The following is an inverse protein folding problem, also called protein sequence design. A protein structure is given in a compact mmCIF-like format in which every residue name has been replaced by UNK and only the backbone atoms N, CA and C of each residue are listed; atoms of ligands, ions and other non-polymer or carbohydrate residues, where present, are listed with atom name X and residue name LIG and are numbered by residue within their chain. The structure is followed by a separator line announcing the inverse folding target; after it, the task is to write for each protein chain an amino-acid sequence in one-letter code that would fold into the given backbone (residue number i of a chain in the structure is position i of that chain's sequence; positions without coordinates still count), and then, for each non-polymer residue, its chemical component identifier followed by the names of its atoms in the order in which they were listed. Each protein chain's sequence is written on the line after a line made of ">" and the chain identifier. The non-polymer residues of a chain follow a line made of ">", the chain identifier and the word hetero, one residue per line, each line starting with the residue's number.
data_IF_354387857875
#
_entry.id   IF_354387857875
#
_cell.length_a   1.000
_cell.length_b   1.000
_cell.length_c   1.000
_cell.angle_alpha   90.00
_cell.angle_beta   90.00
_cell.angle_gamma   90.00
#
_symmetry.space_group_name_H-M   'P 1'
#
loop_
_entity.id
_entity.type
_entity.pdbx_description
1 polymer ?
#
# COMPACT_ATOMS: atom_id res chain seq x y z
N UNK A 1 43.54 -39.18 -13.33
CA UNK A 1 42.98 -38.61 -11.96
C UNK A 1 42.05 -38.37 -11.70
N UNK A 2 40.98 -39.38 -11.26
CA UNK A 2 39.37 -39.35 -10.92
C UNK A 2 39.45 -38.17 -9.43
N UNK A 3 38.55 -37.22 -9.72
CA UNK A 3 38.81 -36.29 -8.75
C UNK A 3 37.50 -37.13 -7.59
N UNK A 4 38.54 -37.64 -6.47
CA UNK A 4 37.66 -38.01 -5.35
C UNK A 4 36.88 -36.88 -4.70
N UNK A 5 35.49 -36.90 -5.13
CA UNK A 5 34.07 -36.47 -4.94
C UNK A 5 33.92 -35.17 -6.00
N UNK A 6 33.31 -36.11 -6.99
CA UNK A 6 32.86 -35.04 -7.97
C UNK A 6 31.36 -35.32 -7.62
N UNK A 7 30.75 -36.25 -7.29
CA UNK A 7 29.62 -36.15 -7.02
C UNK A 7 29.06 -35.68 -5.44
N UNK A 8 27.73 -36.15 -5.22
CA UNK A 8 27.41 -35.27 -3.91
C UNK A 8 27.13 -36.95 -3.43
N UNK A 9 28.15 -37.88 -3.01
CA UNK A 9 28.20 -39.17 -2.02
C UNK A 9 27.56 -39.08 -0.56
N UNK A 10 27.65 -39.87 0.11
CA UNK A 10 27.20 -40.16 1.68
C UNK A 10 28.38 -39.67 1.92
N UNK A 11 29.89 -40.01 1.85
CA UNK A 11 30.82 -39.58 2.25
C UNK A 11 30.99 -38.28 1.84
N UNK A 12 30.62 -37.50 1.36
CA UNK A 12 31.13 -36.23 1.29
C UNK A 12 29.86 -35.52 1.87
N UNK A 13 28.87 -36.29 1.99
CA UNK A 13 27.58 -35.85 3.28
C UNK A 13 28.51 -35.53 4.70
N UNK A 14 28.95 -36.68 4.47
CA UNK A 14 29.62 -37.12 6.51
C UNK A 14 31.08 -35.73 6.36
N UNK A 15 31.77 -36.12 5.29
CA UNK A 15 33.16 -34.99 5.12
C UNK A 15 32.54 -33.31 5.51
N UNK A 16 31.58 -32.98 5.00
CA UNK A 16 30.79 -31.97 5.29
C UNK A 16 29.97 -31.41 6.29
N UNK A 17 29.86 -32.28 7.25
CA UNK A 17 28.65 -32.61 8.03
C UNK A 17 30.22 -32.17 9.33
N UNK A 18 30.82 -33.07 9.22
CA UNK A 18 32.03 -32.91 10.17
C UNK A 18 32.73 -31.62 10.22
N UNK A 19 33.28 -31.10 8.75
CA UNK A 19 33.75 -29.70 8.37
C UNK A 19 32.85 -28.53 9.02
N UNK A 20 31.67 -28.72 9.09
CA UNK A 20 30.78 -27.43 9.43
C UNK A 20 30.84 -27.65 11.38
N UNK A 21 30.83 -28.85 11.69
CA UNK A 21 30.68 -29.13 13.21
C UNK A 21 32.38 -28.05 13.77
N UNK A 22 33.63 -28.36 12.82
CA UNK A 22 34.45 -28.05 12.96
C UNK A 22 35.04 -26.18 12.91
N UNK A 23 34.13 -26.00 11.94
CA UNK A 23 34.61 -24.49 11.56
C UNK A 23 32.97 -23.93 11.84
N UNK A 24 32.13 -23.76 12.06
CA UNK A 24 30.70 -23.24 12.31
C UNK A 24 30.56 -22.03 10.81
N UNK A 25 31.13 -22.76 9.46
CA UNK A 25 30.92 -21.64 8.88
C UNK A 25 30.67 -22.39 7.49
N UNK A 26 29.41 -22.29 7.05
CA UNK A 26 28.69 -23.21 6.08
C UNK A 26 29.89 -22.98 4.48
N UNK A 27 30.37 -21.71 4.53
CA UNK A 27 30.81 -21.04 3.09
C UNK A 27 32.23 -22.26 3.12
N UNK A 28 32.75 -22.27 4.65
CA UNK A 28 34.69 -22.54 5.15
C UNK A 28 34.08 -24.03 4.73
N UNK A 29 33.15 -24.51 5.96
CA UNK A 29 32.90 -25.84 5.70
C UNK A 29 32.93 -26.51 3.90
N UNK A 30 31.82 -25.88 3.44
CA UNK A 30 32.48 -26.65 1.57
C UNK A 30 33.34 -26.32 0.67
N UNK A 31 34.32 -25.28 0.96
CA UNK A 31 35.76 -24.93 0.71
C UNK A 31 36.87 -26.28 0.99
N UNK A 32 36.62 -26.35 2.49
CA UNK A 32 37.60 -27.53 2.79
C UNK A 32 37.05 -29.17 2.06
N UNK A 33 36.15 -29.50 2.23
CA UNK A 33 35.92 -30.22 1.03
C UNK A 33 35.72 -30.38 -0.44
N UNK A 34 36.27 -29.24 -0.90
CA UNK A 34 36.03 -28.77 -2.25
C UNK A 34 34.71 -28.50 -3.64
N UNK A 35 33.74 -28.29 -2.44
CA UNK A 35 32.73 -28.02 -2.86
C UNK A 35 32.04 -26.57 -2.81
N UNK A 36 30.75 -26.31 -3.95
CA UNK A 36 30.42 -25.31 -3.44
C UNK A 36 29.25 -24.94 -2.43
N UNK A 37 29.63 -23.89 -1.82
CA UNK A 37 28.56 -23.88 -0.32
C UNK A 37 26.59 -24.11 -1.37
N UNK A 38 26.56 -23.50 -2.16
CA UNK A 38 25.29 -23.48 -3.23
C UNK A 38 24.51 -24.49 -3.64
N UNK A 39 25.44 -25.89 -3.37
CA UNK A 39 25.07 -27.10 -3.91
C UNK A 39 25.12 -28.44 -2.50
N UNK A 40 26.01 -27.49 -1.74
CA UNK A 40 25.26 -27.60 -0.10
C UNK A 40 23.77 -27.78 0.37
N UNK A 41 23.53 -25.90 -0.09
CA UNK A 41 22.01 -25.62 0.13
C UNK A 41 21.19 -26.30 -0.74
N UNK A 42 21.82 -26.78 -2.15
CA UNK A 42 20.64 -27.39 -3.35
C UNK A 42 19.91 -28.99 -2.61
N UNK A 43 21.11 -29.81 -2.03
CA UNK A 43 21.12 -30.85 -1.37
C UNK A 43 20.59 -30.89 0.20
N UNK A 44 20.52 -29.55 0.71
CA UNK A 44 19.90 -29.52 2.03
C UNK A 44 18.17 -29.41 1.64
N UNK A 45 17.79 -28.94 0.27
CA UNK A 45 16.52 -28.55 -0.24
C UNK A 45 16.04 -29.87 -0.88
N UNK A 46 16.79 -30.81 -1.03
CA UNK A 46 16.52 -32.21 -1.98
C UNK A 46 15.90 -33.21 -0.91
N UNK A 47 17.03 -33.20 0.26
CA UNK A 47 17.05 -34.66 0.74
C UNK A 47 16.92 -33.98 2.52
N UNK A 48 15.64 -34.06 3.06
CA UNK A 48 15.18 -33.94 4.11
C UNK A 48 16.34 -34.51 5.53
N UNK A 49 16.60 -35.92 5.40
CA UNK A 49 17.74 -36.25 6.06
C UNK A 49 18.88 -35.76 6.13
N UNK A 50 19.33 -35.13 5.46
CA UNK A 50 20.38 -34.14 5.11
C UNK A 50 20.42 -33.08 6.25
N UNK A 51 19.06 -32.52 6.29
CA UNK A 51 19.01 -31.16 6.67
C UNK A 51 18.50 -31.10 7.70
N UNK A 52 17.68 -32.46 8.62
CA UNK A 52 17.83 -32.78 10.01
C UNK A 52 19.32 -33.23 10.73
N UNK A 53 20.03 -33.97 9.93
CA UNK A 53 21.87 -33.64 10.27
C UNK A 53 22.58 -32.77 10.32
N UNK A 54 22.74 -31.51 9.62
CA UNK A 54 22.46 -30.28 9.81
C UNK A 54 22.14 -29.45 10.83
N UNK A 55 20.81 -29.45 10.80
CA UNK A 55 20.59 -28.69 12.07
C UNK A 55 21.18 -28.94 13.27
N UNK A 56 21.03 -30.70 13.63
CA UNK A 56 21.61 -31.13 14.87
C UNK A 56 23.13 -30.67 14.81
N UNK A 57 24.20 -30.51 13.64
CA UNK A 57 25.36 -29.95 14.08
C UNK A 57 25.60 -28.41 14.40
N UNK A 58 24.54 -27.82 13.56
CA UNK A 58 24.81 -26.72 13.94
C UNK A 58 24.11 -26.37 15.35
N UNK A 59 23.15 -27.36 15.86
CA UNK A 59 22.45 -26.65 17.00
C UNK A 59 23.84 -27.44 18.12
N UNK A 60 24.37 -28.71 18.33
CA UNK A 60 25.47 -28.77 18.74
C UNK A 60 26.61 -27.97 19.08
N UNK A 61 26.97 -26.98 17.73
CA UNK A 61 27.90 -26.32 17.57
C UNK A 61 27.35 -24.88 18.32
N UNK A 62 26.04 -24.32 18.39
CA UNK A 62 25.17 -23.43 19.11
C UNK A 62 25.35 -23.71 20.72
N UNK A 63 25.16 -24.94 21.31
CA UNK A 63 25.50 -25.53 22.33
C UNK A 63 26.62 -25.35 23.20
N UNK A 64 27.77 -25.50 22.13
CA UNK A 64 29.37 -25.50 22.42
C UNK A 64 29.71 -24.04 22.97
N UNK A 65 28.96 -23.84 21.87
CA UNK A 65 29.71 -21.99 21.96
C UNK A 65 28.91 -21.24 23.23
N UNK A 66 27.33 -21.22 23.22
CA UNK A 66 26.88 -21.15 24.56
C UNK A 66 27.58 -21.77 25.75
N UNK A 67 27.80 -22.72 25.80
CA UNK A 67 28.73 -23.14 26.93
C UNK A 67 30.39 -22.34 27.21
N UNK A 68 30.47 -22.01 26.15
CA UNK A 68 32.17 -21.74 26.02
C UNK A 68 32.02 -20.08 26.45
N UNK A 69 31.45 -19.44 26.13
CA UNK A 69 31.18 -18.08 25.92
C UNK A 69 30.16 -17.68 27.06
N UNK A 70 29.08 -18.31 27.67
CA UNK A 70 28.70 -17.78 28.36
C UNK A 70 27.12 -17.42 27.50
N UNK A 71 25.86 -17.86 27.51
CA UNK A 71 24.76 -17.38 27.05
C UNK A 71 24.42 -15.90 27.06
N UNK A 72 24.78 -14.61 26.33
CA UNK A 72 24.34 -13.63 26.92
C UNK A 72 22.88 -13.93 26.84
N UNK A 73 21.98 -13.56 27.35
CA UNK A 73 20.22 -14.02 27.59
C UNK A 73 19.25 -13.93 26.68
N UNK A 74 20.03 -13.53 25.53
CA UNK A 74 19.41 -12.52 24.23
C UNK A 74 19.58 -13.15 23.04
N UNK A 75 19.37 -14.56 22.94
CA UNK A 75 19.38 -15.31 21.68
C UNK A 75 17.74 -15.65 20.86
N UNK A 76 17.37 -15.37 21.49
CA UNK A 76 15.75 -14.89 20.97
C UNK A 76 15.58 -13.87 19.87
N UNK A 77 16.81 -12.77 20.45
CA UNK A 77 16.15 -11.85 19.56
C UNK A 77 17.86 -11.61 18.53
N UNK A 78 18.37 -12.22 17.92
CA UNK A 78 19.39 -12.31 17.53
C UNK A 78 18.90 -12.78 15.29
N UNK A 79 17.74 -13.17 15.21
CA UNK A 79 17.26 -13.07 13.67
C UNK A 79 15.56 -12.24 13.94
N UNK A 80 15.41 -11.45 14.51
CA UNK A 80 14.84 -10.15 14.06
C UNK A 80 15.49 -9.05 13.53
N UNK A 81 16.05 -9.36 12.34
CA UNK A 81 16.87 -8.19 11.66
C UNK A 81 17.74 -7.03 12.62
N UNK A 82 18.66 -7.74 12.34
CA UNK A 82 20.01 -5.96 12.18
C UNK A 82 19.86 -5.28 10.93
N UNK A 83 18.60 -4.66 11.24
CA UNK A 83 18.21 -3.61 10.12
C UNK A 83 19.13 -2.61 11.17
N UNK A 84 19.91 -1.83 10.73
CA UNK A 84 20.68 -1.08 10.81
C UNK A 84 20.34 0.16 12.13
N UNK A 85 18.98 0.08 12.55
CA UNK A 85 17.96 1.41 12.56
C UNK A 85 17.66 0.89 14.13
N UNK A 86 18.60 0.77 15.31
CA UNK A 86 18.65 1.01 16.38
C UNK A 86 17.23 1.78 16.89
N UNK A 87 16.53 2.36 18.04
CA UNK A 87 16.30 3.38 18.34
C UNK A 87 17.06 4.32 18.83
N UNK A 88 18.39 3.79 19.16
CA UNK A 88 19.51 5.08 19.48
C UNK A 88 19.75 5.73 18.06
N UNK A 89 20.09 5.20 16.85
CA UNK A 89 20.41 5.34 16.02
C UNK A 89 19.33 5.97 14.92
N UNK A 90 17.58 5.78 15.29
CA UNK A 90 16.47 6.72 15.16
C UNK A 90 16.68 7.88 15.20
N UNK A 91 16.74 8.28 16.75
CA UNK A 91 16.70 9.30 17.26
C UNK A 91 18.43 10.07 16.46
N UNK A 92 19.35 9.66 16.63
CA UNK A 92 20.28 10.13 16.03
C UNK A 92 20.09 10.67 14.65
N UNK A 93 19.38 9.99 13.46
CA UNK A 93 19.34 10.03 12.41
C UNK A 93 18.01 11.07 12.35
N UNK A 94 17.02 11.32 13.13
CA UNK A 94 16.16 12.24 13.30
C UNK A 94 16.62 13.72 13.52
N UNK A 95 17.49 13.68 14.77
CA UNK A 95 18.45 14.63 14.62
C UNK A 95 19.22 15.42 13.99
N UNK A 96 20.13 14.50 13.35
CA UNK A 96 20.68 15.36 12.14
C UNK A 96 20.34 15.71 11.12
N UNK A 97 18.82 15.25 10.76
CA UNK A 97 17.86 15.30 9.61
C UNK A 97 17.39 16.91 9.80
N UNK A 98 17.19 16.86 11.24
CA UNK A 98 16.13 18.28 11.33
C UNK A 98 17.53 19.99 12.05
N UNK A 99 19.21 19.16 11.81
CA UNK A 99 20.05 19.91 11.40
C UNK A 99 20.94 20.16 10.32
N UNK A 100 20.20 19.52 9.17
CA UNK A 100 20.96 19.46 7.87
C UNK A 100 19.83 19.67 6.35
N UNK A 101 18.53 19.16 6.89
CA UNK A 101 17.30 19.03 5.71
C UNK A 101 17.53 17.86 4.88
N UNK A 102 18.93 16.93 4.96
CA UNK A 102 19.06 16.10 3.74
C UNK A 102 19.43 14.59 4.39
N UNK A 103 18.59 13.61 3.65
CA UNK A 103 18.42 12.28 4.01
C UNK A 103 20.05 11.59 3.49
N UNK A 104 21.11 11.60 3.11
CA UNK A 104 22.15 11.83 2.77
C UNK A 104 23.07 11.89 3.88
N UNK A 105 23.12 12.66 4.75
CA UNK A 105 24.18 13.74 4.82
C UNK A 105 23.73 13.63 6.35
N UNK A 106 22.21 12.90 6.59
CA UNK A 106 21.91 12.48 8.32
C UNK A 106 22.04 10.85 8.22
N UNK A 107 21.84 10.37 6.54
CA UNK A 107 22.36 8.77 7.03
C UNK A 107 23.91 8.56 7.16
N UNK A 108 24.70 9.46 6.60
CA UNK A 108 26.44 9.32 6.78
C UNK A 108 26.97 10.03 8.62
N UNK A 109 26.01 10.59 8.82
CA UNK A 109 25.99 11.18 10.28
C UNK A 109 26.27 10.02 11.04
N UNK A 110 24.88 9.00 11.01
CA UNK A 110 24.48 8.10 12.06
C UNK A 110 25.60 6.35 11.69
N UNK A 111 26.16 6.59 10.23
CA UNK A 111 26.97 5.50 9.68
C UNK A 111 25.86 4.29 9.50
N UNK A 112 24.26 4.44 8.92
CA UNK A 112 23.77 3.90 7.93
C UNK A 112 23.38 4.14 6.51
N UNK A 113 23.03 3.37 5.65
CA UNK A 113 22.53 3.53 4.57
C UNK A 113 21.06 4.63 4.12
N UNK A 114 21.08 5.31 3.10
CA UNK A 114 20.12 6.30 2.73
C UNK A 114 19.12 5.41 2.60
N UNK A 115 19.21 4.30 1.84
CA UNK A 115 18.28 3.49 0.77
C UNK A 115 17.45 2.88 2.02
N UNK A 116 18.11 1.72 3.57
CA UNK A 116 17.51 1.36 4.37
C UNK A 116 16.93 2.81 5.14
N UNK A 117 17.27 3.91 5.32
CA UNK A 117 16.46 5.08 6.20
C UNK A 117 15.26 5.40 4.83
N UNK A 118 15.31 5.50 3.95
CA UNK A 118 14.17 5.92 2.70
C UNK A 118 12.92 4.51 2.61
N UNK A 119 13.51 3.06 2.87
CA UNK A 119 13.16 2.13 2.99
C UNK A 119 12.29 1.93 4.64
N UNK A 120 12.66 1.90 5.66
CA UNK A 120 12.22 2.23 6.70
C UNK A 120 11.07 3.51 7.03
N UNK A 121 11.46 4.51 6.28
CA UNK A 121 10.05 5.27 6.26
C UNK A 121 9.33 4.83 5.15
N UNK A 122 9.45 3.98 4.25
CA UNK A 122 8.41 3.35 3.11
C UNK A 122 7.22 2.23 4.52
N UNK A 123 8.14 1.93 5.31
CA UNK A 123 8.02 0.78 6.31
C UNK A 123 6.67 1.22 7.13
N UNK A 124 7.47 1.74 7.95
CA UNK A 124 6.92 2.75 9.40
C UNK A 124 6.56 4.00 9.12
N UNK A 125 4.92 4.23 9.39
CA UNK A 125 3.99 5.58 9.06
C UNK A 125 4.64 6.63 10.20
N UNK A 126 4.84 5.99 11.55
CA UNK A 126 4.98 6.72 12.86
C UNK A 126 6.90 7.65 12.06
N UNK A 127 7.82 6.78 11.88
CA UNK A 127 9.24 7.26 11.17
C UNK A 127 8.59 8.09 10.10
N UNK A 128 7.26 7.91 9.60
CA UNK A 128 7.46 9.08 8.02
C UNK A 128 7.42 10.26 8.44
N UNK A 129 6.20 10.12 9.78
CA UNK A 129 5.96 11.67 10.54
C UNK A 129 6.90 12.01 11.22
N UNK A 130 7.86 11.40 11.78
CA UNK A 130 9.36 11.81 12.71
C UNK A 130 10.10 12.37 11.80
N UNK A 131 10.31 12.23 10.41
CA UNK A 131 10.91 12.93 9.39
C UNK A 131 10.80 13.91 8.97
N UNK A 132 9.18 14.15 8.38
CA UNK A 132 8.74 15.15 8.24
C UNK A 132 8.75 16.50 9.42
N UNK A 133 8.57 15.94 10.62
CA UNK A 133 8.54 16.89 11.52
C UNK A 133 10.38 17.53 11.67
N UNK A 134 11.16 16.67 11.73
CA UNK A 134 12.69 16.79 11.19
C UNK A 134 13.03 18.04 10.16
N UNK A 135 12.14 17.50 8.97
CA UNK A 135 12.73 18.67 7.71
C UNK A 135 11.96 19.52 8.18
N UNK A 136 11.26 20.11 8.33
CA UNK A 136 10.41 21.53 8.91
C UNK A 136 10.95 21.97 9.95
N UNK A 137 12.11 20.94 10.88
CA UNK A 137 12.78 22.21 11.50
C UNK A 137 14.06 22.04 11.37
N UNK A 138 14.18 21.88 9.98
CA UNK A 138 15.92 22.21 9.43
C UNK A 138 16.15 23.73 9.34
N UNK A 139 17.79 24.20 9.68
CA UNK A 139 17.83 25.46 9.54
C UNK A 139 17.40 25.87 7.83
N UNK A 140 17.36 27.16 7.80
CA UNK A 140 16.39 27.68 6.66
C UNK A 140 16.44 27.01 5.62
N UNK A 141 15.71 26.49 5.02
CA UNK A 141 15.45 25.41 4.04
C UNK A 141 16.27 26.10 2.38
N UNK A 142 16.56 25.07 1.65
CA UNK A 142 17.46 25.69 0.59
C UNK A 142 16.21 27.22 -0.04
N UNK A 143 14.88 27.15 -0.24
CA UNK A 143 14.46 28.27 -0.40
C UNK A 143 14.59 29.05 0.01
N UNK A 144 14.30 29.22 1.84
CA UNK A 144 15.23 30.32 2.52
C UNK A 144 16.41 30.95 1.56
N UNK A 145 17.57 30.21 1.54
CA UNK A 145 18.97 30.68 0.94
C UNK A 145 18.62 30.72 -0.24
N UNK A 146 17.96 30.39 -0.95
CA UNK A 146 17.50 30.64 -2.24
C UNK A 146 16.69 32.26 -2.20
N UNK A 147 15.67 32.56 -1.38
CA UNK A 147 15.31 33.58 -1.47
C UNK A 147 16.07 34.30 -0.93
N UNK A 148 16.66 34.71 -0.07
CA UNK A 148 17.55 35.38 0.40
C UNK A 148 18.56 35.76 -0.74
N UNK A 149 19.25 34.56 -1.38
CA UNK A 149 20.19 34.67 -2.79
C UNK A 149 19.74 35.96 -3.72
N UNK A 150 18.10 35.21 -4.16
CA UNK A 150 17.39 35.66 -5.25
C UNK A 150 16.29 37.08 -5.01
N UNK A 151 16.40 37.39 -3.93
CA UNK A 151 15.86 38.90 -3.01
C UNK A 151 16.80 39.85 -2.41
N UNK A 152 17.24 39.29 -1.37
CA UNK A 152 18.16 40.36 -0.71
C UNK A 152 19.85 40.66 -1.21
N UNK A 153 20.08 39.36 -2.43
CA UNK A 153 21.85 39.33 -2.98
C UNK A 153 22.26 38.94 -2.06
N UNK A 154 23.74 38.59 -2.38
CA UNK A 154 24.68 38.15 -1.33
C UNK A 154 26.02 39.15 -1.55
N UNK A 155 26.75 39.45 -0.47
CA UNK A 155 28.19 40.43 -0.97
C UNK A 155 29.29 39.26 -2.08
N UNK A 156 29.66 40.08 -3.19
CA UNK A 156 30.71 39.02 -3.85
C UNK A 156 31.55 40.10 -3.90
N UNK A 157 33.28 39.73 -3.12
CA UNK A 157 34.26 41.15 -3.28
C UNK A 157 34.64 40.74 -4.71
N UNK A 158 34.99 42.05 -4.82
CA UNK A 158 35.63 42.59 -6.42
C UNK A 158 37.35 42.24 -6.09
N UNK A 159 37.93 41.28 -6.90
CA UNK A 159 39.20 41.38 -6.27
C UNK A 159 39.72 41.96 -7.85
N UNK A 160 40.63 42.65 -7.29
CA UNK A 160 41.57 43.23 -8.52
C UNK A 160 43.07 43.17 -8.23
N UNK A 161 43.63 42.29 -9.04
CA UNK A 161 45.53 41.99 -8.94
C UNK A 161 45.76 41.52 -7.66
N UNK A 162 44.61 40.60 -7.10
CA UNK A 162 44.64 39.85 -6.16
C UNK A 162 44.57 40.40 -4.74
N UNK A 163 44.05 41.77 -4.86
CA UNK A 163 43.56 42.34 -3.75
C UNK A 163 42.16 42.60 -3.84
N UNK A 164 41.11 42.71 -2.49
CA UNK A 164 39.52 42.88 -2.40
C UNK A 164 39.50 44.43 -2.31
N UNK A 165 39.19 44.96 -3.75
CA UNK A 165 38.66 46.60 -3.46
C UNK A 165 37.79 46.73 -3.38
N UNK A 166 36.80 45.99 -2.99
CA UNK A 166 35.68 46.07 -2.35
C UNK A 166 34.62 45.35 -2.39
N UNK A 167 33.43 45.19 -1.90
CA UNK A 167 32.04 43.96 -2.67
C UNK A 167 30.90 45.00 -3.16
N UNK A 168 30.49 43.84 -4.20
CA UNK A 168 29.41 44.10 -4.69
C UNK A 168 28.46 43.74 -4.24
N UNK A 169 27.14 43.92 -4.46
CA UNK A 169 25.84 42.76 -4.24
C UNK A 169 25.68 42.39 -5.33
N UNK A 170 25.18 41.02 -5.09
CA UNK A 170 24.73 40.32 -6.76
C UNK A 170 23.47 39.51 -6.23
N UNK A 171 22.41 39.37 -7.26
CA UNK A 171 21.16 38.76 -6.91
C UNK A 171 21.11 37.17 -7.86
N UNK A 172 20.78 36.18 -7.61
CA UNK A 172 20.58 35.20 -8.67
C UNK A 172 19.62 35.20 -8.80
N UNK A 173 19.66 35.36 -10.97
CA UNK A 173 17.88 35.89 -11.04
C UNK A 173 17.67 34.18 -11.38
N UNK A 174 18.46 33.42 -11.59
CA UNK A 174 18.29 32.03 -11.84
C UNK A 174 17.42 31.33 -10.56
N UNK A 175 17.84 31.91 -9.72
CA UNK A 175 17.04 31.54 -8.41
C UNK A 175 15.73 32.13 -8.42
N UNK A 176 15.57 33.09 -8.78
CA UNK A 176 14.66 34.12 -8.86
C UNK A 176 13.57 33.47 -9.72
N UNK A 177 13.87 33.34 -11.02
CA UNK A 177 12.99 32.39 -12.59
C UNK A 177 12.32 31.24 -11.63
N UNK A 178 13.15 30.25 -11.17
CA UNK A 178 12.98 28.86 -10.06
C UNK A 178 11.95 29.24 -8.99
N UNK A 179 11.78 30.61 -8.21
CA UNK A 179 11.02 30.33 -7.08
C UNK A 179 9.43 30.85 -7.34
N UNK A 180 9.72 31.90 -8.31
CA UNK A 180 8.68 32.39 -9.08
C UNK A 180 8.13 31.21 -9.94
N UNK A 181 8.54 30.28 -10.73
CA UNK A 181 7.86 29.30 -11.06
C UNK A 181 6.98 28.41 -10.18
N UNK A 182 7.91 28.08 -8.94
CA UNK A 182 6.96 26.88 -8.05
C UNK A 182 5.94 27.90 -7.69
N UNK A 183 6.14 29.01 -7.33
CA UNK A 183 4.96 29.73 -7.12
C UNK A 183 3.58 29.93 -7.85
N UNK A 184 3.36 29.91 -8.96
CA UNK A 184 2.95 29.93 -10.16
C UNK A 184 2.47 28.21 -10.42
N UNK A 185 3.38 27.95 -9.96
CA UNK A 185 2.86 26.10 -10.18
C UNK A 185 1.26 25.82 -9.00
N UNK A 186 2.28 26.26 -7.67
CA UNK A 186 1.40 25.93 -6.41
C UNK A 186 0.20 26.25 -6.93
N UNK A 187 -0.42 27.66 -7.24
CA UNK A 187 -1.58 28.16 -7.55
C UNK A 187 -2.29 27.52 -8.93
N UNK A 188 -1.62 27.25 -9.81
CA UNK A 188 -2.59 26.51 -10.84
C UNK A 188 -2.94 25.09 -10.00
N UNK A 189 -1.94 24.54 -9.21
CA UNK A 189 -2.09 23.47 -8.24
C UNK A 189 -3.74 23.53 -7.46
N UNK A 190 -3.43 24.83 -6.83
CA UNK A 190 -4.71 25.13 -5.92
C UNK A 190 -6.00 25.24 -6.61
N UNK A 191 -5.52 26.17 -7.65
CA UNK A 191 -7.19 26.27 -8.69
C UNK A 191 -7.34 25.16 -9.38
N UNK A 192 -6.55 23.96 -9.84
CA UNK A 192 -6.82 22.61 -10.51
C UNK A 192 -7.95 22.30 -9.22
N UNK A 193 -7.15 22.12 -7.78
CA UNK A 193 -7.92 21.41 -6.64
C UNK A 193 -9.30 21.76 -6.81
N UNK A 194 -9.28 22.92 -6.53
CA UNK A 194 -10.83 23.80 -6.29
C UNK A 194 -11.85 23.54 -7.80
N UNK A 195 -11.37 23.63 -8.51
CA UNK A 195 -12.24 23.27 -9.69
C UNK A 195 -12.56 21.98 -9.86
N UNK A 196 -11.87 21.36 -9.32
CA UNK A 196 -11.97 19.52 -8.83
C UNK A 196 -13.04 19.48 -7.70
N UNK A 197 -12.92 20.02 -7.20
CA UNK A 197 -13.93 19.75 -5.77
C UNK A 197 -15.11 20.59 -5.83
N UNK A 198 -15.51 21.76 -6.93
CA UNK A 198 -16.68 21.72 -7.23
C UNK A 198 -17.11 21.30 -8.42
N UNK A 199 -16.26 20.09 -8.99
CA UNK A 199 -17.21 18.88 -9.76
C UNK A 199 -16.98 17.85 -9.25
N UNK A 200 -17.36 17.41 -7.74
CA UNK A 200 -17.47 16.32 -6.80
C UNK A 200 -18.19 16.49 -6.08
N UNK A 201 -19.51 18.02 -5.98
CA UNK A 201 -20.35 17.85 -4.86
C UNK A 201 -21.39 16.73 -5.47
N UNK A 202 -21.98 16.09 -4.30
CA UNK A 202 -22.71 15.09 -4.66
C UNK A 202 -24.17 15.46 -5.65
N UNK A 203 -24.01 14.96 -6.80
CA UNK A 203 -25.22 14.94 -7.43
C UNK A 203 -26.80 14.94 -6.95
N UNK A 204 -27.27 15.74 -6.12
CA UNK A 204 -28.72 15.80 -5.71
C UNK A 204 -29.37 15.57 -7.32
N UNK A 205 -29.95 14.37 -7.18
CA UNK A 205 -31.21 14.22 -8.49
C UNK A 205 -31.83 15.39 -8.42
N UNK A 206 -31.98 16.04 -9.60
CA UNK A 206 -33.02 16.95 -9.52
C UNK A 206 -34.62 16.80 -9.25
N UNK A 207 -35.29 17.54 -8.42
CA UNK A 207 -36.85 17.54 -8.04
C UNK A 207 -37.79 16.92 -9.58
N UNK A 208 -37.21 17.73 -11.08
CA UNK A 208 -37.66 16.59 -11.91
C UNK A 208 -37.31 15.14 -12.08
N UNK A 209 -36.11 14.96 -11.66
CA UNK A 209 -35.56 13.42 -12.39
C UNK A 209 -36.32 12.62 -11.17
N UNK A 210 -36.60 13.18 -10.22
CA UNK A 210 -36.62 12.26 -8.91
C UNK A 210 -38.42 12.17 -9.17
N UNK A 211 -39.49 13.61 -9.42
CA UNK A 211 -40.73 12.76 -10.31
C UNK A 211 -40.93 12.29 -11.27
N UNK A 212 -40.01 12.25 -12.02
CA UNK A 212 -39.98 11.36 -13.55
C UNK A 212 -39.82 9.57 -12.98
N UNK A 213 -39.20 9.71 -12.01
CA UNK A 213 -38.58 8.22 -11.50
C UNK A 213 -39.52 7.07 -10.62
N UNK A 214 -40.24 8.29 -9.88
CA UNK A 214 -41.44 8.35 -8.99
C UNK A 214 -42.86 7.91 -10.08
N UNK A 215 -42.63 8.60 -11.06
CA UNK A 215 -43.97 8.48 -12.14
C UNK A 215 -43.72 7.29 -12.73
N UNK A 216 -42.58 6.86 -12.96
CA UNK A 216 -41.95 5.06 -13.42
C UNK A 216 -42.75 4.38 -13.08
N UNK A 217 -42.41 4.48 -11.57
CA UNK A 217 -42.60 3.13 -10.41
C UNK A 217 -44.07 3.12 -10.49
N UNK A 218 -45.14 4.07 -10.10
CA UNK A 218 -46.59 3.97 -9.92
C UNK A 218 -46.94 3.74 -11.12
N UNK A 219 -46.56 3.91 -12.34
CA UNK A 219 -47.13 3.76 -13.68
C UNK A 219 -46.96 1.95 -14.18
N UNK A 220 -45.70 1.35 -13.12
CA UNK A 220 -45.61 0.24 -13.40
C UNK A 220 -46.01 -0.64 -12.02
N UNK A 221 -46.71 0.15 -10.93
CA UNK A 221 -47.38 -0.76 -9.71
C UNK A 221 -49.13 -0.35 -10.67
N UNK A 222 -49.36 0.23 -10.98
CA UNK A 222 -50.87 0.11 -11.57
C UNK A 222 -50.95 -0.59 -12.74
N UNK A 223 -50.00 -1.09 -13.97
CA UNK A 223 -50.37 -1.98 -14.51
C UNK A 223 -50.59 -3.57 -13.85
N UNK A 224 -49.43 -3.73 -12.78
CA UNK A 224 -50.16 -5.03 -12.10
C UNK A 224 -51.26 -5.04 -11.45
N UNK A 225 -51.90 -3.89 -10.63
CA UNK A 225 -52.96 -3.91 -10.11
C UNK A 225 -54.28 -3.73 -11.14
N UNK A 226 -54.32 -3.06 -12.39
CA UNK A 226 -55.06 -3.23 -13.89
C UNK A 226 -55.19 -5.17 -13.76
N UNK A 227 -53.94 -5.72 -13.97
CA UNK A 227 -53.71 -6.80 -14.32
C UNK A 227 -54.29 -7.83 -13.04
N UNK A 228 -54.69 -7.80 -12.21
CA UNK A 228 -54.66 -8.46 -10.86
C UNK A 228 -56.17 -8.53 -11.09
N UNK A 229 -56.56 -6.85 -11.32
CA UNK A 229 -58.39 -6.49 -11.54
C UNK A 229 -59.03 -7.23 -12.16
N UNK A 230 -58.40 -7.72 -13.48
CA UNK A 230 -58.79 -7.79 -14.83
C UNK A 230 -58.65 -9.74 -14.61
N UNK A 231 -57.82 -10.42 -13.84
CA UNK A 231 -57.75 -11.46 -13.50
C UNK A 231 -58.66 -11.89 -12.29
N UNK A 232 -59.21 -11.32 -11.73
CA UNK A 232 -59.99 -11.22 -10.84
C UNK A 232 -61.49 -11.48 -10.82
N UNK A 233 -61.62 -10.17 -11.74
CA UNK A 233 -62.91 -9.77 -12.98
C UNK A 233 -63.40 -11.63 -13.60
N UNK A 234 -62.34 -11.53 -14.73
CA UNK A 234 -62.12 -13.40 -15.02
C UNK A 234 -62.82 -14.18 -14.23
N UNK A 235 -62.23 -14.24 -13.08
CA UNK A 235 -62.21 -15.44 -12.07
C UNK A 235 -63.73 -15.25 -11.44
N UNK A 236 -64.44 -14.08 -11.27
CA UNK A 236 -65.38 -14.34 -10.53
C UNK A 236 -66.40 -13.82 -11.81
N UNK A 237 -66.26 -14.17 -13.06
CA UNK A 237 -67.26 -14.31 -13.69
C UNK A 237 -67.18 -15.63 -14.47
N UNK A 238 -65.79 -16.31 -14.45
CA UNK A 238 -65.93 -18.04 -14.54
C UNK A 238 -66.51 -18.76 -13.13
N UNK A 239 -66.31 -18.23 -12.57
CA UNK A 239 -67.64 -18.38 -10.63
C UNK A 239 -68.74 -18.29 -11.32
N UNK A 240 -69.35 -17.29 -11.67
CA UNK A 240 -70.54 -17.13 -12.08
C UNK A 240 -70.98 -17.63 -12.73
N UNK A 241 -70.48 -18.11 -14.18
CA UNK A 241 -70.58 -19.27 -15.09
C UNK A 241 -70.91 -20.64 -14.77
N UNK A 242 -69.69 -20.66 -13.86
CA UNK A 242 -69.74 -22.10 -13.08
C UNK A 242 -71.06 -22.34 -12.39
N UNK A 243 -71.81 -21.48 -11.38
CA UNK A 243 -72.58 -21.44 -10.49
C UNK A 243 -73.85 -21.32 -11.47
N UNK A 244 -74.10 -20.74 -13.35
CA UNK A 244 -75.02 -20.54 -13.54
C UNK A 244 -75.46 -22.14 -14.76
N UNK A 245 -74.09 -23.12 -14.62
CA UNK A 245 -74.15 -24.18 -15.35
C UNK A 245 -74.15 -25.19 -14.00
N UNK A 246 -73.91 -24.88 -12.45
CA UNK A 246 -74.79 -26.05 -11.75
C UNK A 246 -76.29 -25.56 -11.47
N UNK A 247 -76.67 -24.56 -11.50
CA UNK A 247 -77.83 -23.78 -11.52
C UNK A 247 -78.81 -24.26 -12.68
N UNK A 248 -78.26 -24.08 -13.36
CA UNK A 248 -79.01 -25.01 -15.18
C UNK A 248 -78.80 -26.31 -16.02
N UNK A 249 -78.20 -26.98 -15.11
CA UNK A 249 -79.04 -28.17 -14.45
C UNK A 249 -80.19 -29.11 -14.20
N UNK A 250 -80.76 -27.72 -13.68
CA UNK A 250 -82.35 -28.00 -13.48
C UNK A 250 -83.46 -27.97 -14.60
N UNK A 251 -83.80 -29.00 -14.87
CA UNK A 251 -85.23 -28.97 -16.19
C UNK A 251 -86.24 -28.27 -14.90
N UNK A 252 -86.85 -27.30 -15.69
CA UNK A 252 -86.99 -26.41 -15.05
C UNK A 252 -88.08 -25.34 -16.28
N UNK A 253 -89.37 -25.94 -16.98
CA UNK A 253 -90.26 -25.65 -17.52
C UNK A 253 -90.96 -24.42 -16.29
N UNK A 254 -90.92 -23.39 -16.70
CA UNK A 254 -92.55 -21.97 -16.42
C UNK A 254 -92.42 -20.93 -16.28
N UNK A 255 -92.61 -19.95 -17.33
CA UNK A 255 -93.28 -18.67 -17.73
C UNK A 255 -92.61 -17.24 -17.04
N UNK A 256 -92.20 -16.60 -18.17
CA UNK A 256 -92.97 -15.90 -18.80
C UNK A 256 -92.80 -14.44 -18.83
N UNK A 257 -92.49 -13.73 -19.51
CA UNK A 257 -92.43 -11.82 -19.74
C UNK A 257 -93.32 -10.85 -19.32
N UNK A 258 -92.86 -9.86 -18.81
CA UNK A 258 -93.74 -8.53 -19.14
C UNK A 258 -92.68 -7.66 -18.71
N UNK A 259 -91.88 -6.76 -20.19
CA UNK A 259 -92.68 -5.46 -20.90
C UNK A 259 -92.01 -4.23 -20.44
N UNK A 260 -91.12 -3.58 -20.59
CA UNK A 260 -91.64 -2.47 -21.28
C UNK A 260 -91.16 -1.32 -21.12
N UNK A 261 -90.06 -0.52 -21.77
CA UNK A 261 -90.39 1.06 -21.88
C UNK A 261 -90.07 1.91 -21.08
N UNK A 262 -89.60 2.77 -21.69
CA UNK A 262 -89.88 4.31 -21.10
C UNK A 262 -88.48 5.44 -21.31
N UNK A 263 -88.06 6.39 -22.18
CA UNK A 263 -86.97 7.28 -21.99
C UNK A 263 -87.82 8.46 -22.72
N UNK A 264 -86.54 9.36 -21.76
CA UNK A 264 -86.56 10.70 -21.96
C UNK A 264 -86.50 11.49 -20.86
N UNK A 265 -85.74 12.82 -20.72
CA UNK A 265 -84.82 13.57 -22.10
C UNK A 265 -84.00 13.87 -21.15
#
# INVERSE_FOLDING_TARGET
>A
MHKPNSRWSRDTEIAFLLALRQTGNVQLAARTIGRSYGAAYARRKRYPEFALRWIEVVDAQQAEWAARHGVPANRGESHARLDGFTPLRRRAFLRALSETGQYKLASERVGISETAARNLRGRDPDFARQCEAALQRSPPLIEQIAWERAVEGWEEPVVVRGEVVGTRRRFSESLLRMLLGQAQAARRAEAAAEAKAGKRGPRIATREETNARLMKLLAGTGRRMRAEARAKQLAQAEAWEAMQRDAGGGDGDGWVRGGTRGPGR
#
